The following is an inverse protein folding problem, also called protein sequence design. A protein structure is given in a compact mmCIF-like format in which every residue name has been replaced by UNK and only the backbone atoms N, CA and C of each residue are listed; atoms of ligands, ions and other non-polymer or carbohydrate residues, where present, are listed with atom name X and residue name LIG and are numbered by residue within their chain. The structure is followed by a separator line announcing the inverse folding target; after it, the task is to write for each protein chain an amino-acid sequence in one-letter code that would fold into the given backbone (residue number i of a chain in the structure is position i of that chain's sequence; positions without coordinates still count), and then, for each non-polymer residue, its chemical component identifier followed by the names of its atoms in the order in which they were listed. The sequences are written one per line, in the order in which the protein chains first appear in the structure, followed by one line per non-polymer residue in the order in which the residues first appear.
data_IF_632937688029
#
_entry.id   IF_632937688029
#
_cell.length_a   1.000
_cell.length_b   1.000
_cell.length_c   1.000
_cell.angle_alpha   90.00
_cell.angle_beta   90.00
_cell.angle_gamma   90.00
#
_symmetry.space_group_name_H-M   'P 1'
#
loop_
_entity.id
_entity.type
_entity.pdbx_description
1 polymer ?
#
# COMPACT_ATOMS: atom_id res chain seq x y z
N UNK A 1 2.10 0.89 30.42
CA UNK A 1 0.87 0.18 29.54
C UNK A 1 0.67 1.47 28.75
N UNK A 2 0.54 1.39 27.78
CA UNK A 2 0.26 2.45 26.88
C UNK A 2 -1.39 1.97 26.06
N UNK A 3 -2.07 2.93 26.82
CA UNK A 3 -3.89 2.82 25.98
C UNK A 3 -3.72 2.27 24.73
N UNK A 4 -4.23 1.10 24.22
CA UNK A 4 -4.60 1.10 22.76
C UNK A 4 -5.71 1.58 22.96
N UNK A 5 -5.96 3.06 21.86
CA UNK A 5 -6.75 3.79 21.30
C UNK A 5 -7.47 2.97 20.04
N UNK A 6 -8.41 2.16 20.74
CA UNK A 6 -8.91 1.39 19.42
C UNK A 6 -9.97 2.34 18.53
N UNK A 7 -9.32 2.02 16.92
CA UNK A 7 -10.10 3.01 16.09
C UNK A 7 -11.52 2.04 16.21
N UNK A 8 -12.32 3.05 17.02
CA UNK A 8 -13.79 2.94 16.24
C UNK A 8 -14.14 2.97 15.18
N UNK A 9 -14.96 2.59 14.54
CA UNK A 9 -16.25 2.94 13.12
C UNK A 9 -16.66 4.14 14.31
N UNK A 10 -16.32 5.19 13.55
CA UNK A 10 -17.08 6.72 14.07
C UNK A 10 -17.16 7.28 12.72
N UNK A 11 -18.53 7.46 12.58
CA UNK A 11 -19.21 7.97 11.47
C UNK A 11 -19.01 9.42 11.13
N UNK A 12 -18.26 9.73 12.32
CA UNK A 12 -17.72 11.19 12.50
C UNK A 12 -16.69 11.27 11.17
N UNK A 13 -15.85 10.62 10.56
CA UNK A 13 -14.83 10.67 10.18
C UNK A 13 -15.11 10.65 8.59
N UNK A 14 -14.62 11.32 7.42
CA UNK A 14 -15.01 11.39 6.27
C UNK A 14 -14.18 9.90 5.65
N UNK A 15 -15.24 9.35 4.65
CA UNK A 15 -14.95 8.53 4.11
C UNK A 15 -14.36 8.79 3.00
N UNK A 16 -13.02 8.20 2.52
CA UNK A 16 -12.07 8.36 1.74
C UNK A 16 -12.37 7.31 0.66
N UNK A 17 -12.83 7.03 -0.63
CA UNK A 17 -12.96 6.22 -1.19
C UNK A 17 -11.62 6.47 -2.68
N UNK A 18 -10.87 5.43 -2.37
CA UNK A 18 -9.21 5.15 -3.27
C UNK A 18 -9.77 3.93 -4.52
N UNK A 19 -9.50 4.29 -5.81
CA UNK A 19 -9.93 3.33 -6.48
C UNK A 19 -8.50 3.21 -7.53
N UNK A 20 -8.26 1.73 -7.97
CA UNK A 20 -7.42 1.33 -8.59
C UNK A 20 -7.69 0.53 -9.52
N UNK A 21 -7.89 1.12 -11.07
CA UNK A 21 -8.24 0.79 -12.08
C UNK A 21 -7.65 -0.32 -13.07
N UNK A 22 -6.34 0.03 -12.57
CA UNK A 22 -5.32 -1.33 -13.68
C UNK A 22 -4.43 -1.58 -12.17
N UNK A 23 -4.81 -1.83 -11.49
CA UNK A 23 -3.56 -3.06 -10.31
C UNK A 23 -3.21 -4.36 -11.07
N UNK A 24 -2.24 -4.93 -10.64
CA UNK A 24 -1.22 -5.95 -10.56
C UNK A 24 -1.88 -6.67 -9.77
N UNK A 25 -1.31 -6.30 -8.25
CA UNK A 25 -1.63 -7.08 -6.84
C UNK A 25 -1.90 -6.39 -6.13
N UNK A 26 -2.37 -7.03 -4.88
CA UNK A 26 -3.12 -6.35 -3.64
C UNK A 26 -2.92 -7.24 -2.86
N UNK A 27 -2.48 -7.16 -1.60
CA UNK A 27 -2.13 -8.12 -0.26
C UNK A 27 -2.48 -6.98 1.05
N UNK A 28 -2.94 -7.90 2.01
CA UNK A 28 -3.19 -7.14 3.23
C UNK A 28 -2.30 -7.83 4.68
N UNK A 29 -1.18 -6.71 5.35
CA UNK A 29 -0.47 -7.41 6.08
C UNK A 29 -0.94 -6.69 7.34
N UNK A 30 -0.56 -7.76 8.07
CA UNK A 30 -0.90 -7.36 9.47
C UNK A 30 0.43 -6.50 10.05
N UNK A 31 0.34 -5.12 10.22
CA UNK A 31 1.60 -4.30 10.83
C UNK A 31 2.28 -5.09 11.84
N UNK A 32 1.84 -5.56 12.86
CA UNK A 32 2.79 -6.23 13.92
C UNK A 32 3.85 -7.29 12.95
N UNK A 33 3.25 -7.74 11.59
CA UNK A 33 4.57 -8.21 11.38
C UNK A 33 5.45 -7.43 9.80
N UNK A 34 5.72 -6.34 10.12
CA UNK A 34 6.15 -5.37 9.22
C UNK A 34 7.57 -5.40 9.30
N UNK A 35 8.82 -5.27 9.04
CA UNK A 35 10.05 -5.36 8.87
C UNK A 35 10.45 -4.08 8.75
N UNK A 36 10.74 -3.71 9.93
CA UNK A 36 11.46 -1.97 9.81
C UNK A 36 13.31 -1.86 9.68
N UNK A 37 13.28 -1.77 8.34
CA UNK A 37 14.49 -1.69 8.11
C UNK A 37 14.77 -0.68 7.01
N UNK A 38 15.87 -0.39 6.56
CA UNK A 38 16.38 0.56 5.51
C UNK A 38 16.09 -0.24 3.66
N UNK A 39 15.78 -1.21 3.80
CA UNK A 39 15.42 -1.78 2.14
C UNK A 39 14.38 -1.13 2.16
N UNK A 40 13.53 -1.21 2.30
CA UNK A 40 12.20 -0.39 1.59
C UNK A 40 12.55 1.41 1.54
N UNK A 41 12.21 1.87 0.49
CA UNK A 41 12.18 3.55 -0.16
C UNK A 41 10.82 3.37 -0.54
N UNK A 42 10.41 4.73 -0.03
CA UNK A 42 8.86 5.37 0.14
C UNK A 42 9.09 6.75 0.26
N UNK A 43 7.76 7.62 -0.24
CA UNK A 43 7.49 8.55 0.37
C UNK A 43 6.09 8.88 1.24
N UNK A 44 6.26 9.56 2.16
CA UNK A 44 4.27 10.15 2.08
C UNK A 44 4.58 9.32 3.77
N UNK A 45 3.76 8.99 4.21
CA UNK A 45 3.50 8.31 6.04
C UNK A 45 2.51 7.40 6.34
N UNK A 46 1.03 8.00 6.28
CA UNK A 46 -0.28 7.26 5.90
C UNK A 46 -0.03 5.93 5.19
N UNK A 47 -0.53 7.07 3.75
CA UNK A 47 -0.36 6.61 2.52
C UNK A 47 1.21 7.13 2.24
N UNK A 48 1.71 5.76 1.31
CA UNK A 48 3.03 5.52 0.95
C UNK A 48 3.56 5.84 -0.66
N UNK A 49 4.04 5.71 -1.01
CA UNK A 49 4.54 5.61 -2.60
C UNK A 49 5.92 4.95 -2.57
N UNK A 50 6.11 3.86 -2.71
CA UNK A 50 7.38 2.95 -2.86
C UNK A 50 8.20 3.08 -3.67
N UNK A 51 9.50 3.22 -4.23
CA UNK A 51 10.24 3.63 -5.47
C UNK A 51 11.03 1.53 -5.03
N UNK A 52 10.83 1.56 -4.33
CA UNK A 52 11.68 -0.01 -3.89
C UNK A 52 10.72 -0.76 -2.32
N UNK A 53 10.33 -1.84 -2.45
CA UNK A 53 9.75 -2.68 -1.47
C UNK A 53 10.16 -4.13 -1.76
N UNK A 54 9.88 -4.78 -0.84
CA UNK A 54 9.80 -6.39 -0.81
C UNK A 54 8.36 -7.02 -1.55
N UNK A 55 7.63 -6.29 -1.75
CA UNK A 55 6.41 -6.23 -2.32
C UNK A 55 6.34 -6.43 -3.86
N UNK A 56 7.15 -5.03 -4.10
CA UNK A 56 7.61 -4.73 -5.51
C UNK A 56 8.31 -6.07 -6.43
N UNK A 57 9.54 -6.56 -5.49
CA UNK A 57 10.35 -7.57 -5.91
C UNK A 57 9.33 -9.47 -6.28
N UNK A 58 8.24 -8.88 -4.70
CA UNK A 58 7.49 -10.30 -4.99
C UNK A 58 6.65 -10.07 -6.33
N UNK A 59 5.84 -9.37 -7.00
CA UNK A 59 5.08 -9.16 -8.01
C UNK A 59 5.83 -9.05 -9.25
N UNK A 60 7.70 -8.42 -8.87
CA UNK A 60 8.01 -8.66 -10.54
C UNK A 60 8.27 -10.09 -10.74
N UNK A 61 8.52 -10.93 -9.78
CA UNK A 61 9.09 -12.31 -9.65
C UNK A 61 7.58 -13.18 -10.05
N UNK A 62 6.84 -12.61 -9.54
CA UNK A 62 5.40 -13.41 -9.39
C UNK A 62 4.67 -13.30 -10.61
N UNK A 63 4.78 -12.25 -11.40
CA UNK A 63 4.04 -11.90 -12.50
C UNK A 63 4.78 -11.26 -13.74
N UNK A 64 4.24 -11.77 -15.04
CA UNK A 64 4.87 -11.22 -16.20
C UNK A 64 4.99 -9.18 -16.46
N UNK A 65 4.83 -8.93 -14.93
CA UNK A 65 4.64 -7.27 -14.88
C UNK A 65 5.92 -7.36 -15.13
N UNK A 66 6.98 -6.03 -15.80
CA UNK A 66 8.42 -5.85 -16.48
C UNK A 66 8.16 -3.84 -16.52
N UNK A 67 9.31 -3.40 -16.11
CA UNK A 67 8.93 -2.15 -16.75
C UNK A 67 8.60 -1.32 -18.08
N UNK A 68 8.48 -2.94 -19.14
CA UNK A 68 8.49 -2.33 -20.24
C UNK A 68 6.63 -2.92 -20.81
N UNK A 69 6.16 -3.83 -19.97
CA UNK A 69 5.16 -4.58 -19.77
C UNK A 69 4.61 -5.25 -18.90
N UNK A 70 2.93 -4.86 -18.10
CA UNK A 70 2.34 -3.58 -18.21
C UNK A 70 3.52 -2.30 -17.76
N UNK A 71 4.46 -2.26 -17.42
CA UNK A 71 4.71 -1.27 -16.57
C UNK A 71 5.34 -0.18 -17.32
N UNK A 72 5.66 0.75 -16.47
CA UNK A 72 6.25 1.13 -15.49
C UNK A 72 4.97 0.88 -14.40
N UNK A 73 5.09 0.31 -12.80
CA UNK A 73 4.12 0.44 -12.07
C UNK A 73 4.73 0.47 -10.60
N UNK A 74 4.05 1.08 -9.60
CA UNK A 74 4.18 1.79 -7.91
C UNK A 74 3.60 0.91 -7.20
N UNK A 75 4.14 0.71 -6.14
CA UNK A 75 3.81 0.44 -5.04
C UNK A 75 3.21 1.34 -4.02
N UNK A 76 2.23 1.04 -3.61
CA UNK A 76 1.34 1.98 -2.51
C UNK A 76 1.02 1.22 -1.58
N UNK A 77 1.22 1.90 -0.75
CA UNK A 77 0.80 1.43 0.38
C UNK A 77 -0.04 2.15 1.61
N UNK A 78 -0.99 1.53 2.21
CA UNK A 78 -1.49 2.41 3.29
C UNK A 78 -1.55 1.52 4.49
N UNK A 79 -1.10 2.72 5.62
CA UNK A 79 -0.83 1.96 6.77
C UNK A 79 -2.03 2.47 7.83
N UNK A 80 -2.92 1.63 7.90
CA UNK A 80 -4.56 1.50 8.30
C UNK A 80 -3.75 1.24 9.72
N UNK A 81 -3.43 1.09 10.76
CA UNK A 81 -2.73 1.13 11.64
C UNK A 81 -2.82 -0.81 12.17
N UNK A 82 -3.84 -1.14 12.03
CA UNK A 82 -3.82 -2.67 12.15
C UNK A 82 -3.20 -3.60 10.86
N UNK A 83 -3.84 -2.88 9.97
CA UNK A 83 -3.08 -2.90 8.23
C UNK A 83 -2.46 -2.13 7.51
N UNK A 84 -1.58 -2.77 6.99
CA UNK A 84 -1.12 -2.29 5.47
C UNK A 84 -1.84 -3.11 4.66
N UNK A 85 -2.56 -2.11 3.66
CA UNK A 85 -2.51 -2.07 2.55
C UNK A 85 -1.98 -2.16 1.12
N UNK A 86 -1.53 -3.09 0.49
CA UNK A 86 -0.33 -2.94 -0.26
C UNK A 86 -0.90 -3.39 -1.91
N UNK A 87 -0.39 -2.42 -2.81
CA UNK A 87 -1.52 -2.19 -4.16
C UNK A 87 -0.10 -2.19 -4.87
N UNK A 88 0.26 -2.69 -6.07
CA UNK A 88 0.83 -2.07 -6.87
C UNK A 88 0.36 -2.31 -8.30
N UNK A 89 0.21 -0.91 -9.08
CA UNK A 89 -0.53 -0.70 -9.62
C UNK A 89 -0.07 0.12 -10.87
N UNK A 90 -0.02 0.17 -12.62
CA UNK A 90 0.05 0.82 -13.59
C UNK A 90 -0.29 1.97 -13.33
N UNK A 91 -1.32 2.31 -13.28
CA UNK A 91 -1.87 3.91 -12.90
C UNK A 91 -1.76 4.02 -11.26
N UNK A 92 -1.74 5.81 -11.87
CA UNK A 92 -2.29 6.59 -10.53
C UNK A 92 -4.01 6.28 -9.74
N UNK A 93 -4.35 6.16 -8.65
CA UNK A 93 -5.34 5.48 -7.71
C UNK A 93 -6.19 7.13 -8.27
N UNK A 94 -7.17 6.81 -8.46
CA UNK A 94 -8.33 8.23 -8.19
C UNK A 94 -9.03 8.22 -7.01
N UNK A 95 -8.74 9.29 -6.17
CA UNK A 95 -9.67 9.93 -4.73
C UNK A 95 -10.59 10.64 -4.89
N UNK A 96 -11.69 9.80 -4.12
CA UNK A 96 -13.14 10.54 -3.66
C UNK A 96 -13.30 10.40 -2.70
N UNK A 97 -13.78 11.89 -2.20
CA UNK A 97 -13.94 12.53 -0.95
C UNK A 97 -16.05 12.50 -0.66
#
# INVERSE_FOLDING_TARGET
MGGSTLIQDDSRFPIIQIEFDSFIGYSILNESFTVWDDYEQFEGNIFRVFTKSRYLDYISVGTIATEEYPGPFKHYGIAALNHIVDIVSISDPVVKV
#
